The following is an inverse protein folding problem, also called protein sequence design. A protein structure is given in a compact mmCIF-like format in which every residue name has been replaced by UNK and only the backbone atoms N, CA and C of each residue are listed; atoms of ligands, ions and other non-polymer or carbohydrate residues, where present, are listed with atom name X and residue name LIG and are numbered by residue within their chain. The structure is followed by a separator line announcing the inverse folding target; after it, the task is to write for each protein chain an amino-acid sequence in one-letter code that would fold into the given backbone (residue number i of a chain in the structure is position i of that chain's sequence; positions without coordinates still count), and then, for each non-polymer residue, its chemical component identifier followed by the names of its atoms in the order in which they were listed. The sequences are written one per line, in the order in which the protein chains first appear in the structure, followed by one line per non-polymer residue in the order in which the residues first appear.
data_IF_516310634325
#
_entry.id   IF_516310634325
#
_cell.length_a   1.000
_cell.length_b   1.000
_cell.length_c   1.000
_cell.angle_alpha   90.00
_cell.angle_beta   90.00
_cell.angle_gamma   90.00
#
_symmetry.space_group_name_H-M   'P 1'
#
loop_
_entity.id
_entity.type
_entity.pdbx_description
1 polymer ?
#
# COMPACT_ATOMS: atom_id res chain seq x y z
N UNK A 1 22.48 58.00 61.92
CA UNK A 1 20.85 56.14 61.76
C UNK A 1 20.08 56.66 60.70
N UNK A 2 21.37 56.39 59.47
CA UNK A 2 20.72 56.49 58.22
C UNK A 2 22.13 55.49 57.31
N UNK A 3 22.32 54.34 57.99
CA UNK A 3 23.24 53.67 57.11
C UNK A 3 22.86 51.80 57.30
N UNK A 4 21.87 51.85 57.88
CA UNK A 4 21.10 50.27 58.18
C UNK A 4 20.64 49.62 57.55
N UNK A 5 19.63 50.35 56.68
CA UNK A 5 18.43 49.66 55.71
C UNK A 5 18.73 49.35 53.88
N UNK A 6 19.77 49.82 53.66
CA UNK A 6 20.11 49.84 52.43
C UNK A 6 20.71 48.24 51.78
N UNK A 7 21.34 47.52 53.30
CA UNK A 7 21.55 45.97 53.01
C UNK A 7 20.83 44.76 52.72
N UNK A 8 19.80 45.36 52.94
CA UNK A 8 18.05 43.92 53.77
C UNK A 8 18.04 43.79 52.45
N UNK A 9 17.37 44.95 51.45
CA UNK A 9 16.50 44.85 49.72
C UNK A 9 17.31 44.30 49.06
N UNK A 10 18.84 44.02 49.00
CA UNK A 10 19.79 43.45 48.30
C UNK A 10 19.67 42.06 48.18
N UNK A 11 19.58 41.36 49.49
CA UNK A 11 19.52 39.88 49.62
C UNK A 11 18.53 39.33 49.20
N UNK A 12 17.13 39.67 49.50
CA UNK A 12 15.95 39.32 49.12
C UNK A 12 15.57 39.48 47.62
N UNK A 13 16.07 40.40 46.70
CA UNK A 13 15.79 40.23 45.07
C UNK A 13 16.90 39.17 44.44
N UNK A 14 17.77 38.77 45.15
CA UNK A 14 18.83 37.84 44.43
C UNK A 14 18.25 36.30 44.71
N UNK A 15 17.66 36.33 45.97
CA UNK A 15 16.81 35.22 45.91
C UNK A 15 15.51 34.95 45.40
N UNK A 16 14.86 35.79 44.85
CA UNK A 16 13.65 35.58 43.97
C UNK A 16 14.14 35.39 42.51
N UNK A 17 15.16 35.70 41.79
CA UNK A 17 15.58 35.77 40.75
C UNK A 17 16.15 33.77 40.89
N UNK A 18 17.02 33.78 41.85
CA UNK A 18 17.35 31.88 41.99
C UNK A 18 16.39 31.23 41.67
N UNK A 19 14.72 31.56 42.61
CA UNK A 19 13.96 30.29 42.75
C UNK A 19 13.33 30.91 41.24
N UNK A 20 12.82 31.72 40.41
CA UNK A 20 12.52 31.57 39.27
C UNK A 20 12.97 30.99 38.41
N UNK A 21 14.88 30.85 38.30
CA UNK A 21 15.61 30.22 37.51
C UNK A 21 15.79 28.50 37.43
N UNK A 22 15.41 28.69 38.53
CA UNK A 22 14.96 26.70 38.95
C UNK A 22 13.44 26.45 38.51
N UNK A 23 12.59 27.67 38.72
CA UNK A 23 11.12 26.58 38.08
C UNK A 23 11.06 26.52 36.32
N UNK A 24 12.08 27.84 35.69
CA UNK A 24 11.66 27.67 34.30
C UNK A 24 12.78 26.62 33.64
N UNK A 25 13.75 26.10 34.73
CA UNK A 25 14.52 24.62 34.23
C UNK A 25 14.04 23.43 34.50
N UNK A 26 12.84 23.24 35.32
CA UNK A 26 12.20 22.05 35.56
C UNK A 26 10.88 22.31 34.68
N UNK A 27 10.66 23.38 33.98
CA UNK A 27 9.57 23.22 32.65
C UNK A 27 9.68 22.41 31.35
N UNK A 28 11.26 22.31 30.98
CA UNK A 28 11.75 21.81 29.95
C UNK A 28 12.23 20.46 30.02
N UNK A 29 12.08 19.36 30.58
CA UNK A 29 11.95 18.19 30.82
C UNK A 29 10.89 17.64 30.77
N UNK A 30 10.02 17.97 30.12
CA UNK A 30 8.58 17.97 29.38
C UNK A 30 8.29 16.97 28.37
N UNK A 31 8.38 15.80 28.72
CA UNK A 31 8.17 14.46 27.32
C UNK A 31 8.72 14.45 26.20
N UNK A 32 9.80 13.73 26.20
CA UNK A 32 10.59 13.04 25.82
C UNK A 32 9.07 11.76 25.75
N UNK A 33 8.30 12.39 24.87
CA UNK A 33 7.42 10.88 24.13
C UNK A 33 8.37 9.84 23.81
N UNK A 34 8.83 9.01 24.41
CA UNK A 34 9.51 7.67 23.74
C UNK A 34 8.27 7.16 22.78
N UNK A 35 8.18 7.49 21.53
CA UNK A 35 7.27 7.17 20.44
C UNK A 35 7.27 5.56 20.68
N UNK A 36 6.09 5.25 20.53
CA UNK A 36 5.70 3.76 20.94
C UNK A 36 6.83 3.06 19.95
N UNK A 37 7.74 2.80 19.51
CA UNK A 37 8.29 1.58 18.51
C UNK A 37 8.30 1.55 17.59
N UNK A 38 6.65 0.48 18.21
CA UNK A 38 6.26 -0.34 17.30
C UNK A 38 4.46 -0.22 17.97
N UNK A 39 3.85 0.31 16.77
CA UNK A 39 2.04 0.52 16.74
C UNK A 39 1.20 -0.49 16.23
N UNK A 40 0.45 -1.34 16.41
CA UNK A 40 -0.71 -1.81 15.72
C UNK A 40 -1.54 -1.29 15.73
N UNK A 41 -3.14 -1.63 14.58
CA UNK A 41 -4.51 -0.94 14.84
C UNK A 41 -4.83 -1.73 13.72
N UNK A 42 -5.82 -2.53 13.75
CA UNK A 42 -7.14 -3.21 13.07
C UNK A 42 -8.02 -1.64 12.28
N UNK A 43 -7.89 -1.82 11.27
CA UNK A 43 -9.11 -0.72 10.48
C UNK A 43 -10.46 -1.15 9.97
N UNK A 44 -10.07 -2.78 9.46
CA UNK A 44 -11.25 -3.17 9.18
C UNK A 44 -11.56 -4.84 9.75
N UNK A 45 -12.82 -5.55 10.14
CA UNK A 45 -12.57 -6.35 10.30
C UNK A 45 -13.77 -7.12 9.45
N UNK A 46 -13.81 -8.55 9.31
CA UNK A 46 -14.80 -9.83 8.30
C UNK A 46 -15.75 -9.58 9.33
N UNK A 47 -17.16 -9.65 8.67
CA UNK A 47 -18.28 -9.66 9.02
C UNK A 47 -18.55 -8.32 10.02
N UNK A 48 -18.35 -7.35 9.55
CA UNK A 48 -18.71 -6.09 10.16
C UNK A 48 -19.28 -5.07 9.22
N UNK A 49 -19.97 -4.00 9.51
CA UNK A 49 -20.38 -2.86 8.65
C UNK A 49 -21.35 -3.20 7.82
N UNK A 50 -21.55 -4.24 7.64
CA UNK A 50 -22.84 -5.32 6.56
C UNK A 50 -22.03 -5.73 5.40
N UNK A 51 -20.62 -5.66 5.14
CA UNK A 51 -19.46 -6.27 4.33
C UNK A 51 -18.75 -7.89 5.18
N UNK A 52 -19.02 -8.48 3.91
CA UNK A 52 -18.34 -10.31 4.30
C UNK A 52 -17.04 -10.11 4.30
N UNK A 53 -16.10 -9.21 3.88
CA UNK A 53 -14.79 -9.43 4.53
C UNK A 53 -14.12 -8.48 3.15
N UNK A 54 -13.27 -7.85 4.47
CA UNK A 54 -12.15 -6.37 3.10
C UNK A 54 -11.02 -7.39 2.99
N UNK A 55 -10.32 -6.79 1.79
CA UNK A 55 -9.52 -7.41 1.20
C UNK A 55 -8.85 -6.32 0.04
N UNK A 56 -7.01 -6.88 0.00
CA UNK A 56 -6.47 -6.15 -1.29
C UNK A 56 -5.98 -4.31 -0.46
N UNK A 57 -5.52 -4.16 0.29
CA UNK A 57 -5.05 -3.49 1.12
C UNK A 57 -4.03 -2.12 0.37
N UNK A 58 -4.15 -1.24 0.13
CA UNK A 58 -3.15 -0.33 0.08
C UNK A 58 -3.27 0.82 0.20
N UNK A 59 -2.04 1.50 0.45
CA UNK A 59 -1.99 2.58 1.74
C UNK A 59 -0.94 4.35 1.04
N UNK A 60 -1.43 5.20 1.25
CA UNK A 60 -0.46 6.66 1.23
C UNK A 60 -0.78 7.17 2.18
N UNK A 61 0.23 8.47 2.04
CA UNK A 61 0.58 9.46 2.87
C UNK A 61 0.35 10.55 1.55
N UNK A 62 -0.98 11.78 1.99
CA UNK A 62 -0.74 13.04 1.52
C UNK A 62 0.26 13.74 1.65
N UNK A 63 0.84 14.67 0.84
CA UNK A 63 2.28 15.96 1.02
C UNK A 63 1.51 17.01 2.26
N UNK A 64 0.34 16.65 2.79
CA UNK A 64 0.15 17.07 3.97
C UNK A 64 0.46 16.61 5.28
N UNK A 65 0.64 14.72 5.00
CA UNK A 65 1.09 14.20 6.02
C UNK A 65 -0.49 13.11 6.55
N UNK A 66 -1.74 13.51 5.85
CA UNK A 66 -2.39 12.88 5.88
C UNK A 66 -2.40 11.08 5.41
N UNK A 67 -2.96 9.99 6.18
CA UNK A 67 -2.86 9.17 5.86
C UNK A 67 -3.87 8.44 5.30
N UNK A 68 -4.17 8.12 4.06
CA UNK A 68 -5.54 7.25 3.14
C UNK A 68 -4.77 5.74 3.29
N UNK A 69 -5.74 4.62 3.96
CA UNK A 69 -5.91 3.49 4.07
C UNK A 69 -7.14 2.98 2.99
N UNK A 70 -7.04 2.45 1.94
CA UNK A 70 -8.20 1.93 1.21
C UNK A 70 -7.87 0.42 1.25
N UNK A 71 -9.00 -0.53 0.66
CA UNK A 71 -9.57 -1.57 0.08
C UNK A 71 -10.81 -1.92 -0.38
N UNK A 72 -10.92 -3.32 -0.71
CA UNK A 72 -12.12 -3.42 -1.33
C UNK A 72 -13.21 -4.38 0.06
N UNK A 73 -13.93 -3.66 -0.08
CA UNK A 73 -15.31 -4.03 0.75
C UNK A 73 -16.64 -5.13 -0.25
N UNK A 74 -15.93 -6.20 0.52
CA UNK A 74 -17.12 -7.44 -0.19
C UNK A 74 -18.27 -7.58 0.51
N UNK A 75 -19.41 -7.28 -0.17
CA UNK A 75 -20.48 -7.18 0.54
C UNK A 75 -21.02 -8.63 1.01
N UNK A 76 -21.55 -9.30 0.09
CA UNK A 76 -21.92 -11.10 0.06
C UNK A 76 -21.33 -12.30 0.50
N UNK A 77 -19.81 -12.17 -0.38
CA UNK A 77 -18.73 -13.07 -0.50
C UNK A 77 -17.48 -12.68 -0.17
N UNK A 78 -16.80 -14.22 -0.23
CA UNK A 78 -15.17 -13.60 -0.01
C UNK A 78 -14.36 -13.75 -1.73
N UNK A 79 -15.13 -14.04 -2.11
CA UNK A 79 -14.48 -14.36 -3.90
C UNK A 79 -14.24 -12.50 -4.61
N UNK A 80 -13.31 -13.13 -4.94
CA UNK A 80 -12.89 -11.47 -6.25
C UNK A 80 -13.50 -11.17 -6.87
N UNK A 81 -15.14 -11.31 -6.59
CA UNK A 81 -16.34 -10.90 -7.42
C UNK A 81 -17.46 -10.96 -7.49
N UNK A 82 -18.25 -10.32 -7.51
CA UNK A 82 -19.55 -10.07 -6.46
C UNK A 82 -19.52 -8.33 -6.62
N UNK A 83 -20.65 -7.92 -5.41
CA UNK A 83 -20.70 -6.41 -4.92
C UNK A 83 -19.29 -6.38 -4.10
N UNK A 84 -18.72 -5.92 -4.52
CA UNK A 84 -17.50 -5.09 -4.20
C UNK A 84 -17.28 -3.63 -4.56
N UNK A 85 -17.32 -2.81 -3.22
CA UNK A 85 -16.89 -1.47 -3.14
C UNK A 85 -15.36 -1.42 -2.74
N UNK A 86 -14.84 -0.61 -3.15
CA UNK A 86 -13.69 0.37 -2.43
C UNK A 86 -14.15 1.27 -1.14
N UNK A 87 -13.62 1.12 -0.15
CA UNK A 87 -13.10 1.73 1.38
C UNK A 87 -12.20 2.29 1.47
N UNK A 88 -12.39 3.74 2.14
CA UNK A 88 -11.28 4.58 2.55
C UNK A 88 -11.41 4.99 3.95
N UNK A 89 -9.84 4.80 4.88
CA UNK A 89 -10.38 5.44 5.77
C UNK A 89 -9.31 6.53 5.88
N UNK A 90 -9.32 7.18 6.76
CA UNK A 90 -8.17 8.43 7.11
C UNK A 90 -7.74 8.37 8.24
N UNK A 91 -6.25 9.22 8.37
CA UNK A 91 -5.72 9.63 9.48
C UNK A 91 -5.12 11.03 9.32
N UNK A 92 -5.10 11.71 9.97
CA UNK A 92 -4.17 13.17 10.00
C UNK A 92 -3.46 13.34 11.29
N UNK A 93 -3.08 12.33 12.37
CA UNK A 93 -2.35 12.06 13.36
C UNK A 93 -1.39 10.81 13.14
N UNK A 94 -0.74 10.68 11.93
CA UNK A 94 0.52 9.66 11.81
C UNK A 94 -0.10 8.42 11.91
N UNK A 95 -1.44 7.95 11.91
CA UNK A 95 -1.74 6.37 12.01
C UNK A 95 -2.42 6.22 13.30
N UNK A 96 -2.37 7.21 14.11
CA UNK A 96 -2.84 6.94 15.47
C UNK A 96 -4.22 6.41 15.68
N UNK A 97 -5.11 7.82 14.88
CA UNK A 97 -6.73 7.47 15.05
C UNK A 97 -7.03 8.01 13.81
N UNK A 98 -8.42 7.16 13.33
CA UNK A 98 -8.67 6.97 12.14
C UNK A 98 -10.13 6.86 12.22
N UNK A 99 -10.15 8.21 10.45
CA UNK A 99 -12.40 8.34 10.63
C UNK A 99 -13.08 7.19 10.44
N UNK A 100 -14.37 6.94 10.36
CA UNK A 100 -15.14 6.08 9.85
C UNK A 100 -14.67 5.98 8.81
N UNK A 101 -15.29 4.64 8.00
CA UNK A 101 -14.61 4.42 6.48
C UNK A 101 -15.53 4.47 5.83
N UNK A 102 -15.72 5.19 4.51
CA UNK A 102 -16.77 6.10 3.57
C UNK A 102 -16.61 5.14 2.68
N UNK A 103 -17.10 4.91 1.84
CA UNK A 103 -17.02 4.58 -0.21
C UNK A 103 -16.62 5.80 -0.75
N UNK A 104 -15.76 5.23 -1.52
CA UNK A 104 -15.15 6.63 -2.32
C UNK A 104 -14.58 6.05 -3.63
N UNK A 105 -15.08 5.44 -4.01
CA UNK A 105 -15.28 4.95 -5.96
C UNK A 105 -16.69 4.42 -6.44
N UNK A 106 -17.10 4.80 -7.83
CA UNK A 106 -17.89 4.51 -8.48
C UNK A 106 -19.03 4.46 -7.76
N UNK A 107 -20.21 5.37 -7.21
CA UNK A 107 -21.05 5.37 -6.47
C UNK A 107 -22.42 5.91 -7.56
N UNK A 108 -21.66 5.89 -8.83
CA UNK A 108 -23.36 5.75 -9.86
C UNK A 108 -23.35 4.57 -9.98
N UNK A 109 -24.17 4.82 -11.39
CA UNK A 109 -24.99 3.97 -12.19
C UNK A 109 -23.76 2.92 -12.45
N UNK A 110 -24.49 0.96 -12.16
CA UNK A 110 -23.60 0.14 -12.89
C UNK A 110 -23.63 -0.30 -14.11
N UNK A 111 -22.01 -0.59 -14.11
CA UNK A 111 -21.89 -0.75 -15.90
C UNK A 111 -22.23 -1.84 -15.68
N UNK A 112 -22.09 -2.42 -17.45
CA UNK A 112 -22.42 -4.01 -17.76
C UNK A 112 -21.47 -4.79 -17.27
N UNK A 113 -21.64 -6.11 -17.19
CA UNK A 113 -20.37 -6.71 -16.45
C UNK A 113 -19.56 -7.42 -18.10
N UNK A 114 -18.57 -7.51 -17.48
CA UNK A 114 -17.45 -7.78 -18.56
C UNK A 114 -18.05 -8.80 -18.96
N UNK A 115 -18.31 -9.43 -20.61
CA UNK A 115 -18.62 -10.39 -21.23
C UNK A 115 -17.92 -11.53 -21.19
N UNK A 116 -16.50 -11.71 -21.00
CA UNK A 116 -15.22 -12.20 -20.88
C UNK A 116 -15.06 -12.90 -19.59
N UNK A 117 -15.97 -12.36 -18.40
CA UNK A 117 -16.14 -13.22 -17.37
C UNK A 117 -16.22 -14.47 -17.17
N UNK A 118 -15.00 -15.19 -16.74
CA UNK A 118 -15.77 -16.82 -16.95
C UNK A 118 -17.19 -17.23 -16.08
N UNK A 119 -18.28 -17.87 -17.14
CA UNK A 119 -19.18 -18.15 -16.37
C UNK A 119 -18.86 -18.82 -14.90
N UNK A 120 -20.13 -18.28 -14.32
CA UNK A 120 -20.14 -19.56 -13.11
C UNK A 120 -20.64 -21.05 -13.30
N UNK A 121 -18.92 -21.29 -12.87
CA UNK A 121 -18.98 -22.87 -12.02
C UNK A 121 -19.78 -22.61 -10.77
N UNK A 122 -21.02 -23.00 -10.99
CA UNK A 122 -22.23 -23.55 -9.86
C UNK A 122 -21.57 -23.54 -8.45
N UNK A 123 -20.53 -23.89 -8.11
CA UNK A 123 -20.23 -23.96 -7.41
C UNK A 123 -19.11 -22.52 -6.21
N UNK A 124 -18.97 -21.72 -7.28
CA UNK A 124 -18.36 -20.30 -6.61
C UNK A 124 -19.26 -19.08 -6.96
N UNK A 125 -19.83 -18.12 -5.95
CA UNK A 125 -20.48 -17.46 -5.32
C UNK A 125 -20.01 -16.37 -6.44
N UNK A 126 -19.46 -16.05 -7.67
CA UNK A 126 -19.27 -15.09 -8.64
C UNK A 126 -20.30 -13.83 -8.64
N UNK A 127 -20.63 -13.40 -7.82
CA UNK A 127 -22.20 -12.61 -7.61
C UNK A 127 -23.05 -12.41 -8.24
N UNK A 128 -24.32 -11.77 -8.13
CA UNK A 128 -25.74 -11.68 -8.80
C UNK A 128 -25.44 -11.07 -10.17
N UNK A 129 -26.75 -10.82 -10.90
CA UNK A 129 -26.61 -10.55 -12.22
C UNK A 129 -26.84 -8.63 -11.80
N UNK A 130 -27.02 -8.81 -10.61
CA UNK A 130 -27.60 -7.39 -9.89
C UNK A 130 -25.98 -6.38 -9.19
N UNK A 131 -25.15 -7.30 -9.30
CA UNK A 131 -24.28 -7.24 -8.51
C UNK A 131 -22.78 -6.47 -9.42
N UNK A 132 -22.44 -5.37 -8.85
CA UNK A 132 -20.71 -4.88 -9.52
C UNK A 132 -19.43 -5.13 -8.78
N UNK A 133 -18.34 -5.32 -9.22
CA UNK A 133 -17.30 -5.51 -8.79
C UNK A 133 -16.43 -4.53 -8.67
N UNK A 134 -16.14 -3.46 -8.09
CA UNK A 134 -15.50 -2.28 -8.15
C UNK A 134 -13.85 -2.86 -7.55
N UNK A 135 -12.83 -2.69 -8.04
CA UNK A 135 -11.73 -4.04 -8.02
C UNK A 135 -10.46 -3.07 -8.22
N UNK A 136 -9.40 -3.58 -7.21
CA UNK A 136 -7.93 -3.23 -7.29
C UNK A 136 -7.67 -1.68 -7.47
N UNK A 137 -7.96 -1.10 -6.20
CA UNK A 137 -7.10 0.25 -6.43
C UNK A 137 -6.14 0.04 -5.87
N UNK A 138 -5.32 1.60 -6.63
CA UNK A 138 -4.26 2.13 -6.80
C UNK A 138 -4.40 3.25 -6.57
N UNK A 139 -3.73 4.09 -5.23
CA UNK A 139 -3.56 5.23 -5.16
C UNK A 139 -2.29 5.76 -5.57
N UNK A 140 -2.00 7.42 -6.21
CA UNK A 140 -0.90 8.28 -6.34
C UNK A 140 -0.69 9.53 -5.45
N UNK A 141 0.01 9.94 -5.18
CA UNK A 141 -0.56 11.71 -4.15
C UNK A 141 1.00 11.97 -5.42
N UNK A 142 0.19 13.11 -5.84
CA UNK A 142 1.02 14.01 -6.55
C UNK A 142 1.49 15.53 -5.36
N UNK A 143 2.87 15.70 -5.89
CA UNK A 143 3.64 16.81 -4.80
C UNK A 143 2.82 17.94 -4.87
N UNK A 144 2.43 18.16 -5.88
CA UNK A 144 1.23 19.47 -5.94
C UNK A 144 -0.36 19.02 -5.00
N UNK A 145 -0.38 17.87 -4.24
CA UNK A 145 -1.19 18.01 -2.67
C UNK A 145 -2.57 17.05 -3.99
N UNK A 146 -2.49 16.76 -4.74
CA UNK A 146 -3.63 15.73 -5.57
C UNK A 146 -3.43 14.21 -5.50
N UNK A 147 -4.74 13.70 -4.93
CA UNK A 147 -4.53 12.23 -4.89
C UNK A 147 -4.94 11.47 -5.91
N UNK A 148 -4.57 10.83 -6.88
CA UNK A 148 -5.30 10.23 -7.85
C UNK A 148 -5.62 8.33 -7.19
N UNK A 149 -6.65 8.23 -7.14
CA UNK A 149 -7.08 6.68 -7.07
C UNK A 149 -7.72 6.35 -8.31
N UNK A 150 -6.85 5.16 -8.58
CA UNK A 150 -6.99 5.25 -9.80
C UNK A 150 -7.71 3.15 -9.54
N UNK A 151 -8.71 2.71 -10.03
CA UNK A 151 -9.31 1.16 -9.85
C UNK A 151 -10.00 0.69 -11.09
N UNK A 152 -10.39 -0.42 -10.98
CA UNK A 152 -11.05 -1.39 -12.10
C UNK A 152 -12.96 -1.29 -12.08
N UNK A 153 -13.33 -1.38 -12.95
CA UNK A 153 -15.02 -2.18 -12.60
C UNK A 153 -15.05 -3.05 -13.49
N UNK A 154 -15.47 -4.81 -12.51
CA UNK A 154 -15.47 -5.69 -13.85
C UNK A 154 -14.30 -6.11 -14.22
N UNK A 155 -13.30 -5.89 -13.67
CA UNK A 155 -11.69 -6.32 -13.96
C UNK A 155 -11.57 -6.15 -15.76
N UNK A 156 -11.98 -5.01 -16.20
CA UNK A 156 -12.80 -4.55 -17.94
C UNK A 156 -12.06 -2.88 -18.37
N UNK A 157 -12.49 -2.34 -17.31
CA UNK A 157 -12.97 -0.67 -17.39
C UNK A 157 -12.08 -0.56 -16.22
N UNK A 158 -10.77 0.59 -16.18
CA UNK A 158 -10.63 1.13 -15.55
C UNK A 158 -11.09 2.89 -15.22
N UNK A 159 -10.36 3.17 -14.55
CA UNK A 159 -11.24 4.60 -13.95
C UNK A 159 -10.32 5.54 -13.01
N UNK A 160 -10.19 6.31 -13.09
CA UNK A 160 -9.32 7.50 -11.72
C UNK A 160 -10.43 8.82 -11.92
N UNK A 161 -10.48 8.88 -10.38
CA UNK A 161 -10.98 9.83 -9.70
C UNK A 161 -9.96 10.60 -8.92
N UNK A 162 -9.94 11.70 -8.80
CA UNK A 162 -8.99 12.41 -7.97
C UNK A 162 -9.63 13.52 -7.17
N UNK A 163 -8.87 13.91 -5.70
CA UNK A 163 -9.01 14.50 -4.43
C UNK A 163 -7.96 15.60 -4.54
N UNK A 164 -8.55 16.48 -3.96
CA UNK A 164 -7.23 17.74 -3.62
C UNK A 164 -7.87 18.18 -2.29
N UNK A 165 -8.01 17.73 -1.14
CA UNK A 165 -8.14 17.79 0.20
C UNK A 165 -8.29 16.41 1.25
N UNK A 166 -7.01 16.02 0.85
CA UNK A 166 -6.83 14.40 1.55
C UNK A 166 -7.86 13.34 1.56
N UNK A 167 -8.35 13.18 0.46
CA UNK A 167 -9.32 12.16 0.70
C UNK A 167 -10.64 12.60 1.18
N UNK A 168 -10.99 14.00 1.10
CA UNK A 168 -12.14 13.84 2.08
C UNK A 168 -13.18 14.05 0.77
N UNK A 169 -13.27 14.46 -0.57
CA UNK A 169 -14.08 14.73 -1.80
C UNK A 169 -13.06 14.36 -3.01
N UNK A 170 -13.82 13.57 -3.92
CA UNK A 170 -13.45 12.80 -5.30
C UNK A 170 -14.31 13.69 -5.95
N UNK A 171 -13.70 13.93 -7.33
CA UNK A 171 -14.21 13.98 -8.65
C UNK A 171 -15.06 12.84 -8.83
N UNK A 172 -15.71 12.94 -10.37
CA UNK A 172 -16.61 12.29 -10.78
C UNK A 172 -15.83 11.18 -11.56
N UNK A 173 -15.77 9.84 -11.78
CA UNK A 173 -14.94 9.23 -12.34
C UNK A 173 -14.75 9.35 -13.90
N UNK A 174 -13.49 9.73 -14.33
CA UNK A 174 -13.04 9.47 -15.74
C UNK A 174 -12.00 8.44 -16.07
N UNK A 175 -13.13 8.04 -17.37
CA UNK A 175 -12.64 6.61 -17.79
C UNK A 175 -11.70 6.53 -18.27
N UNK A 176 -10.29 5.68 -17.80
CA UNK A 176 -8.79 5.93 -18.66
C UNK A 176 -8.70 3.99 -19.31
N UNK A 177 -9.68 3.35 -19.56
CA UNK A 177 -9.51 2.08 -20.56
C UNK A 177 -8.70 2.04 -21.64
N UNK A 178 -8.74 3.10 -22.19
CA UNK A 178 -8.36 3.61 -23.45
C UNK A 178 -6.90 3.52 -23.69
N UNK A 179 -6.29 3.94 -22.04
CA UNK A 179 -4.82 3.61 -21.85
C UNK A 179 -4.24 2.23 -22.34
N UNK A 180 -4.81 1.47 -22.11
CA UNK A 180 -4.32 -0.41 -21.71
C UNK A 180 -4.66 -1.11 -23.38
N UNK A 181 -5.05 0.09 -24.43
CA UNK A 181 -5.50 -0.38 -25.72
C UNK A 181 -4.24 -1.43 -26.34
N UNK A 182 -3.32 -0.10 -26.51
CA UNK A 182 -1.68 -0.35 -27.04
C UNK A 182 -1.03 -1.97 -26.66
N UNK A 183 -1.71 -1.99 -25.37
CA UNK A 183 -1.35 -3.57 -24.78
C UNK A 183 -1.77 -5.21 -25.23
N UNK A 184 -3.04 -4.70 -26.50
CA UNK A 184 -3.09 -5.51 -27.16
C UNK A 184 -2.58 -5.98 -28.40
N UNK A 185 -1.40 -5.39 -28.67
CA UNK A 185 -0.51 -5.88 -29.67
C UNK A 185 0.60 -7.64 -29.40
N UNK A 186 0.33 -7.28 -27.65
CA UNK A 186 1.34 -8.10 -26.95
C UNK A 186 0.43 -9.28 -26.27
N UNK A 187 -0.58 -9.07 -25.53
CA UNK A 187 -1.76 -9.85 -25.07
C UNK A 187 -2.93 -9.30 -24.87
N UNK A 188 -3.86 -10.00 -26.26
CA UNK A 188 -5.18 -10.22 -26.23
C UNK A 188 -6.15 -10.08 -25.14
N UNK A 189 -5.93 -9.03 -24.23
CA UNK A 189 -6.65 -8.95 -22.51
C UNK A 189 -7.89 -9.03 -22.93
N UNK A 190 -8.72 -9.43 -21.95
CA UNK A 190 -9.65 -9.93 -21.72
C UNK A 190 -9.75 -9.71 -19.95
N UNK A 191 -8.99 -8.97 -19.07
CA UNK A 191 -8.91 -8.67 -17.36
C UNK A 191 -7.62 -8.18 -17.47
N UNK A 192 -7.93 -6.83 -17.35
CA UNK A 192 -7.23 -5.90 -16.58
C UNK A 192 -7.73 -5.39 -14.98
N UNK A 193 -6.53 -5.40 -14.32
CA UNK A 193 -6.37 -4.61 -12.74
C UNK A 193 -5.29 -4.08 -12.83
N UNK A 194 -5.23 -2.66 -12.28
CA UNK A 194 -4.12 -1.69 -11.31
C UNK A 194 -3.73 -2.78 -10.56
N UNK A 195 -2.86 -2.54 -9.71
CA UNK A 195 -1.70 -2.84 -8.47
C UNK A 195 -1.84 -4.05 -8.27
N UNK A 196 -2.51 -4.64 -7.27
CA UNK A 196 -3.06 -3.22 -6.37
C UNK A 196 -2.01 -2.62 -5.47
N UNK A 197 -2.56 -2.02 -4.24
CA UNK A 197 -1.50 -1.56 -3.62
C UNK A 197 -1.27 0.16 -3.95
N UNK A 198 -0.35 1.05 -4.23
CA UNK A 198 0.32 1.89 -4.67
C UNK A 198 0.70 2.49 -5.67
N UNK A 199 0.66 3.52 -6.64
CA UNK A 199 1.11 3.71 -7.47
C UNK A 199 2.61 4.64 -6.86
N UNK A 200 3.24 5.84 -8.09
CA UNK A 200 4.40 6.33 -7.46
C UNK A 200 4.28 7.71 -8.33
N UNK A 201 4.74 9.09 -8.01
CA UNK A 201 5.14 10.20 -8.88
C UNK A 201 6.47 10.04 -8.31
N UNK A 202 7.33 9.78 -9.69
CA UNK A 202 8.34 9.87 -10.22
C UNK A 202 9.27 11.29 -9.66
N UNK A 203 10.56 11.91 -9.47
CA UNK A 203 11.16 13.33 -9.74
C UNK A 203 11.32 13.82 -10.51
N UNK A 204 10.92 13.05 -11.53
CA UNK A 204 10.84 13.58 -12.49
C UNK A 204 9.62 14.63 -12.80
N UNK A 205 8.48 14.07 -11.98
CA UNK A 205 6.95 14.35 -11.95
C UNK A 205 6.09 13.49 -12.63
N UNK A 206 6.57 12.67 -13.70
CA UNK A 206 5.51 11.54 -13.75
C UNK A 206 5.05 10.66 -13.16
N UNK A 207 3.56 10.39 -13.06
CA UNK A 207 2.76 9.52 -12.46
C UNK A 207 3.22 8.45 -13.36
N UNK A 208 3.25 7.39 -12.13
CA UNK A 208 3.44 5.86 -12.76
C UNK A 208 2.35 4.75 -12.23
N UNK A 209 1.39 3.97 -12.38
CA UNK A 209 0.44 3.00 -12.09
C UNK A 209 1.07 1.74 -12.66
N UNK A 210 1.32 1.09 -11.69
CA UNK A 210 1.30 -0.45 -12.32
C UNK A 210 0.15 -0.88 -12.35
N UNK A 211 -0.02 -2.11 -13.20
CA UNK A 211 -1.04 -2.96 -13.90
C UNK A 211 -0.72 -4.55 -14.09
N UNK A 212 -1.60 -5.01 -13.77
CA UNK A 212 -1.38 -6.74 -14.64
C UNK A 212 -2.56 -6.67 -15.29
N UNK A 213 -2.47 -8.21 -16.33
CA UNK A 213 -3.27 -8.03 -17.64
C UNK A 213 -3.41 -9.39 -17.83
N UNK A 214 -4.57 -10.47 -18.51
CA UNK A 214 -4.34 -11.94 -18.82
C UNK A 214 -5.42 -11.85 -20.02
N UNK A 215 -5.22 -12.43 -21.24
CA UNK A 215 -6.09 -13.50 -21.85
C UNK A 215 -6.98 -14.47 -21.59
N UNK A 216 -7.63 -13.57 -20.65
CA UNK A 216 -8.77 -15.07 -19.74
C UNK A 216 -9.54 -15.25 -21.01
N UNK A 217 -9.40 -16.65 -21.41
CA UNK A 217 -10.65 -16.90 -22.91
C UNK A 217 -11.22 -18.11 -22.20
N UNK A 218 -10.81 -18.06 -20.90
CA UNK A 218 -11.17 -19.84 -20.13
C UNK A 218 -10.00 -21.41 -20.49
N UNK A 219 -9.11 -21.07 -21.82
CA UNK A 219 -8.22 -22.07 -22.11
C UNK A 219 -6.67 -22.15 -21.32
N UNK A 220 -5.94 -23.09 -20.95
CA UNK A 220 -4.81 -22.77 -20.55
C UNK A 220 -3.73 -22.82 -21.71
N UNK A 221 -2.63 -22.85 -21.81
CA UNK A 221 -2.09 -21.61 -20.81
C UNK A 221 -2.60 -20.45 -21.15
N UNK A 222 -2.76 -19.88 -20.11
CA UNK A 222 -3.11 -18.32 -19.80
C UNK A 222 -1.82 -17.15 -20.42
N UNK A 223 -1.87 -16.26 -21.27
CA UNK A 223 -0.83 -15.43 -20.96
C UNK A 223 -1.54 -14.23 -19.81
N UNK A 224 -0.55 -14.07 -18.95
CA UNK A 224 -0.10 -12.78 -18.33
C UNK A 224 0.91 -12.03 -18.30
N UNK A 225 0.63 -10.82 -18.42
CA UNK A 225 2.04 -9.46 -18.41
C UNK A 225 1.48 -8.51 -16.91
N UNK A 226 2.46 -8.17 -16.52
CA UNK A 226 3.17 -7.13 -15.89
C UNK A 226 3.13 -5.93 -16.78
N UNK A 227 2.72 -4.87 -16.46
CA UNK A 227 2.95 -3.67 -17.16
C UNK A 227 3.13 -2.13 -16.00
N UNK A 228 2.70 -1.27 -17.18
CA UNK A 228 2.34 0.03 -16.23
C UNK A 228 1.60 1.21 -17.56
N UNK A 229 0.81 2.13 -17.03
CA UNK A 229 0.23 3.01 -17.56
C UNK A 229 1.21 4.57 -16.94
N UNK A 230 1.20 5.53 -17.52
CA UNK A 230 1.75 6.64 -17.14
C UNK A 230 0.94 7.73 -17.34
N UNK A 231 1.46 9.13 -16.65
CA UNK A 231 0.97 10.06 -17.08
C UNK A 231 2.35 11.04 -16.41
N UNK A 232 2.49 12.09 -17.52
CA UNK A 232 3.32 13.18 -17.88
C UNK A 232 2.77 14.81 -17.29
N UNK A 233 0.91 14.95 -17.24
CA UNK A 233 0.65 16.01 -17.18
C UNK A 233 -0.26 16.37 -16.12
N UNK A 234 -0.06 15.32 -15.06
CA UNK A 234 -0.80 15.77 -13.89
C UNK A 234 -1.69 14.70 -13.55
N UNK A 235 -2.22 13.50 -14.35
CA UNK A 235 -2.96 12.84 -14.66
C UNK A 235 -4.22 13.14 -15.53
N UNK A 236 -3.95 13.91 -15.87
CA UNK A 236 -4.67 14.63 -16.96
C UNK A 236 -4.95 13.71 -18.12
N UNK A 237 -3.83 13.32 -18.14
CA UNK A 237 -3.96 11.79 -19.70
C UNK A 237 -3.03 10.76 -19.21
N UNK A 238 -3.79 9.86 -19.29
CA UNK A 238 -3.18 8.27 -18.97
C UNK A 238 -2.12 7.69 -20.43
N UNK A 239 -1.46 7.01 -20.50
CA UNK A 239 -0.89 6.39 -21.36
C UNK A 239 -0.04 5.21 -21.26
N UNK A 240 -0.05 4.51 -22.24
CA UNK A 240 0.61 2.82 -21.85
C UNK A 240 1.91 3.37 -22.11
N UNK A 241 2.88 2.66 -20.84
CA UNK A 241 4.13 2.29 -21.19
C UNK A 241 4.50 1.12 -21.59
N UNK A 242 5.37 0.31 -21.45
CA UNK A 242 5.52 -1.10 -21.96
C UNK A 242 5.35 -2.24 -20.62
N UNK A 243 5.12 -3.45 -21.46
CA UNK A 243 4.95 -4.72 -20.62
C UNK A 243 6.81 -4.96 -19.87
N UNK A 244 6.70 -4.94 -18.55
CA UNK A 244 7.77 -4.98 -17.85
C UNK A 244 8.16 -6.35 -17.22
N UNK A 245 6.68 -7.31 -16.96
CA UNK A 245 7.78 -8.84 -16.18
C UNK A 245 6.09 -9.82 -17.06
N UNK A 246 6.69 -10.23 -18.17
CA UNK A 246 5.69 -11.77 -18.65
C UNK A 246 5.55 -12.37 -17.55
N UNK A 247 4.18 -13.50 -17.75
CA UNK A 247 3.70 -13.88 -16.81
C UNK A 247 3.62 -13.91 -15.09
N UNK A 248 3.69 -12.60 -15.20
CA UNK A 248 3.53 -11.66 -13.59
C UNK A 248 2.00 -11.16 -13.76
N UNK A 249 1.67 -11.14 -12.27
CA UNK A 249 0.47 -11.03 -11.61
C UNK A 249 0.71 -9.51 -11.04
N UNK A 250 0.04 -9.43 -10.08
CA UNK A 250 -0.08 -8.06 -9.01
C UNK A 250 0.97 -7.59 -8.39
N UNK A 251 1.00 -6.56 -9.44
CA UNK A 251 2.74 -5.76 -9.22
C UNK A 251 2.82 -4.39 -8.15
N UNK A 252 4.06 -4.37 -7.60
CA UNK A 252 3.97 -2.80 -7.02
C UNK A 252 5.25 -2.43 -7.02
N UNK A 253 5.06 -1.32 -7.21
CA UNK A 253 6.44 -0.51 -7.66
C UNK A 253 7.14 0.64 -6.37
N UNK A 254 8.48 0.79 -7.02
CA UNK A 254 9.37 2.08 -6.45
C UNK A 254 10.20 2.72 -7.00
N UNK A 255 10.42 3.88 -7.12
CA UNK A 255 11.69 4.45 -7.56
C UNK A 255 13.19 4.49 -6.44
N UNK A 256 14.16 3.82 -7.65
CA UNK A 256 15.42 3.81 -6.62
C UNK A 256 16.33 4.88 -6.66
N UNK A 257 17.03 4.91 -6.07
CA UNK A 257 17.95 6.29 -5.32
C UNK A 257 18.56 6.62 -6.91
N UNK A 258 18.92 6.14 -7.63
CA UNK A 258 19.17 6.70 -9.08
C UNK A 258 18.40 7.41 -10.13
N UNK A 259 17.15 7.01 -9.63
CA UNK A 259 15.81 7.45 -10.65
C UNK A 259 15.40 6.65 -11.30
N UNK A 260 15.98 5.25 -11.65
CA UNK A 260 15.27 3.88 -12.10
C UNK A 260 13.97 3.95 -11.12
N UNK A 261 13.10 2.89 -11.60
CA UNK A 261 12.10 2.05 -11.05
C UNK A 261 11.85 1.20 -11.06
N UNK A 262 12.08 0.40 -9.73
CA UNK A 262 12.01 -1.30 -9.64
C UNK A 262 10.19 -1.18 -9.96
N UNK A 263 10.08 -2.69 -10.18
CA UNK A 263 8.48 -3.15 -10.27
C UNK A 263 8.93 -4.68 -9.53
N UNK A 264 8.29 -4.92 -9.06
CA UNK A 264 8.13 -6.43 -8.45
C UNK A 264 6.77 -7.32 -8.57
N UNK A 265 6.67 -7.99 -8.56
CA UNK A 265 5.39 -8.98 -9.20
C UNK A 265 5.43 -10.05 -8.76
N UNK A 266 4.28 -10.39 -8.08
CA UNK A 266 3.86 -12.12 -7.91
C UNK A 266 3.57 -12.79 -9.36
N UNK A 267 4.12 -14.09 -8.65
CA UNK A 267 4.36 -15.42 -9.90
C UNK A 267 3.60 -16.44 -9.43
N UNK A 268 3.85 -17.28 -10.54
CA UNK A 268 3.69 -18.97 -10.19
C UNK A 268 4.69 -19.55 -10.45
N UNK A 269 6.03 -19.30 -10.73
CA UNK A 269 7.18 -20.05 -10.85
C UNK A 269 7.56 -20.71 -9.67
N UNK A 270 7.73 -22.14 -10.10
CA UNK A 270 8.23 -23.39 -8.76
C UNK A 270 9.26 -22.75 -8.09
N UNK A 271 10.44 -21.87 -8.54
CA UNK A 271 11.24 -21.52 -7.69
C UNK A 271 10.88 -20.63 -6.61
N UNK A 272 9.85 -19.94 -6.20
CA UNK A 272 9.25 -19.59 -5.17
C UNK A 272 9.73 -18.24 -4.54
N UNK A 273 10.28 -17.38 -5.84
CA UNK A 273 10.73 -15.94 -5.74
C UNK A 273 9.99 -14.72 -6.25
N UNK A 274 9.99 -13.50 -6.07
CA UNK A 274 9.54 -13.00 -6.64
C UNK A 274 10.57 -12.27 -7.41
N UNK A 275 9.34 -11.57 -8.56
CA UNK A 275 10.09 -11.44 -9.85
C UNK A 275 10.30 -9.58 -9.95
N UNK A 276 11.50 -9.49 -10.45
CA UNK A 276 11.42 -7.65 -10.58
C UNK A 276 12.17 -7.73 -11.79
N UNK A 277 11.98 -6.53 -12.20
CA UNK A 277 12.70 -5.86 -13.25
C UNK A 277 12.60 -4.27 -13.31
N UNK A 278 13.67 -3.35 -13.71
CA UNK A 278 14.14 -2.39 -13.63
C UNK A 278 13.63 -1.45 -15.09
N UNK A 279 13.44 -0.66 -14.67
CA UNK A 279 13.34 0.48 -15.78
C UNK A 279 13.86 2.33 -15.55
N UNK A 280 14.58 2.35 -16.54
CA UNK A 280 15.29 4.24 -16.44
C UNK A 280 14.83 5.05 -16.15
N UNK A 281 13.48 4.83 -16.68
CA UNK A 281 12.02 6.03 -16.99
C UNK A 281 10.67 5.86 -16.26
N UNK A 282 10.87 4.35 -15.95
CA UNK A 282 9.52 3.84 -14.62
C UNK A 282 7.93 3.60 -16.12
N UNK A 283 8.40 3.84 -17.42
CA UNK A 283 7.84 3.55 -18.28
C UNK A 283 8.12 2.51 -19.84
N UNK A 284 9.27 2.96 -19.90
CA UNK A 284 9.88 2.33 -21.03
C UNK A 284 11.56 1.43 -20.49
N UNK A 285 11.85 0.44 -21.36
CA UNK A 285 13.26 0.14 -21.39
C UNK A 285 13.17 -0.80 -20.62
N UNK A 286 12.08 -1.82 -19.86
CA UNK A 286 12.56 -2.59 -18.84
C UNK A 286 13.22 -3.83 -19.17
N UNK A 287 14.34 -4.08 -18.57
CA UNK A 287 15.22 -4.88 -17.58
C UNK A 287 14.67 -5.86 -18.31
N UNK A 288 15.61 -6.92 -18.27
CA UNK A 288 15.25 -8.51 -18.42
C UNK A 288 14.79 -8.73 -16.86
N UNK A 289 13.55 -9.56 -16.50
CA UNK A 289 13.19 -9.84 -15.48
C UNK A 289 14.28 -10.72 -14.71
N UNK A 290 14.47 -10.59 -13.54
CA UNK A 290 15.03 -11.45 -12.34
C UNK A 290 14.12 -11.80 -11.28
N UNK A 291 14.75 -13.11 -10.47
CA UNK A 291 14.36 -13.70 -9.40
C UNK A 291 15.04 -12.87 -8.35
N UNK A 292 14.50 -12.58 -7.50
CA UNK A 292 15.46 -11.87 -6.31
C UNK A 292 15.22 -13.23 -5.06
N UNK A 293 16.07 -13.78 -4.74
CA UNK A 293 16.65 -14.74 -3.91
C UNK A 293 16.17 -15.12 -2.44
N UNK A 294 15.91 -13.88 -1.91
CA UNK A 294 15.85 -13.77 -0.13
C UNK A 294 14.36 -12.96 -0.69
N UNK A 295 13.70 -12.69 -1.74
CA UNK A 295 12.44 -12.77 -1.25
C UNK A 295 11.28 -14.06 -1.45
N UNK A 296 10.29 -14.67 -0.98
CA UNK A 296 9.74 -15.57 -1.00
C UNK A 296 8.46 -14.94 -1.77
N UNK A 297 7.89 -16.20 -2.63
CA UNK A 297 6.48 -15.73 -3.50
C UNK A 297 5.94 -16.83 -3.36
N UNK A 298 4.84 -16.65 -1.99
CA UNK A 298 3.76 -18.05 -2.28
C UNK A 298 2.40 -17.89 -2.91
N UNK A 299 2.56 -16.84 -3.94
CA UNK A 299 1.56 -16.71 -5.02
C UNK A 299 0.91 -15.11 -3.92
N UNK A 300 1.30 -14.20 -3.89
CA UNK A 300 1.08 -12.99 -2.64
C UNK A 300 0.90 -11.79 -3.67
N UNK A 301 0.28 -10.65 -3.32
CA UNK A 301 0.91 -9.55 -3.83
C UNK A 301 1.69 -8.92 -2.63
N UNK A 302 2.67 -7.92 -2.57
CA UNK A 302 3.80 -7.58 -1.22
C UNK A 302 4.14 -6.18 -2.23
N UNK A 303 3.61 -5.63 -0.81
CA UNK A 303 4.35 -3.92 -0.89
C UNK A 303 5.63 -3.40 -1.35
N UNK A 304 5.83 -1.94 -2.14
CA UNK A 304 7.52 -2.43 -1.68
C UNK A 304 7.86 -0.45 -1.69
N UNK A 305 8.75 -0.11 -1.21
CA UNK A 305 8.56 1.86 -0.87
C UNK A 305 9.75 1.76 -0.86
N UNK A 306 10.41 3.58 -1.33
CA UNK A 306 11.71 3.62 -0.92
C UNK A 306 11.39 4.95 -0.08
N UNK A 307 12.10 4.60 1.17
CA UNK A 307 12.42 5.06 2.22
C UNK A 307 13.72 6.12 2.34
N UNK A 308 13.57 7.48 2.38
CA UNK A 308 14.48 8.49 2.26
C UNK A 308 16.15 8.40 3.45
N UNK A 309 15.50 7.06 4.36
CA UNK A 309 17.41 7.00 4.86
C UNK A 309 16.80 7.89 6.40
N UNK A 310 17.29 7.79 7.27
CA UNK A 310 17.79 8.86 8.44
C UNK A 310 18.08 10.08 8.56
N UNK A 311 18.30 10.63 7.20
CA UNK A 311 19.05 11.91 6.77
C UNK A 311 20.53 12.34 7.59
N UNK A 312 21.01 11.28 7.64
CA UNK A 312 22.25 11.48 8.36
C UNK A 312 23.77 10.92 7.20
N UNK A 313 22.74 10.31 5.88
CA UNK A 313 23.08 9.35 5.20
C UNK A 313 22.76 9.24 3.92
N UNK A 314 23.68 9.62 2.78
CA UNK A 314 23.05 10.01 1.60
C UNK A 314 21.66 8.65 0.49
N UNK A 315 22.26 7.66 1.64
CA UNK A 315 21.54 6.11 1.30
C UNK A 315 19.88 6.18 1.85
N UNK A 316 19.49 5.89 0.33
CA UNK A 316 17.89 5.44 0.56
C UNK A 316 18.03 3.94 0.80
N UNK A 317 16.46 3.85 1.34
CA UNK A 317 16.42 2.35 2.10
C UNK A 317 15.64 1.88 1.17
N UNK A 318 15.29 0.77 0.30
CA UNK A 318 14.33 0.29 -0.31
C UNK A 318 13.76 -1.16 0.47
N UNK A 319 12.29 -0.69 1.05
CA UNK A 319 11.53 -1.94 2.04
C UNK A 319 10.90 -2.69 1.19
N UNK A 320 10.73 -3.66 1.24
CA UNK A 320 9.71 -4.92 0.95
C UNK A 320 8.87 -5.94 1.93
N UNK A 321 7.53 -5.55 1.79
CA UNK A 321 7.29 -6.46 2.98
C UNK A 321 5.69 -7.63 2.10
N UNK A 322 5.60 -8.95 2.68
CA UNK A 322 5.30 -9.83 2.18
C UNK A 322 5.14 -11.06 2.81
N UNK A 323 4.17 -12.29 2.67
CA UNK A 323 4.31 -13.03 3.31
C UNK A 323 5.49 -14.16 3.07
N UNK A 324 6.95 -14.34 4.61
CA UNK A 324 7.65 -15.13 4.17
C UNK A 324 7.53 -16.52 4.70
N UNK A 325 6.83 -17.18 3.45
CA UNK A 325 6.41 -18.92 3.38
C UNK A 325 6.98 -19.41 1.95
N UNK A 326 6.80 -20.32 1.68
CA UNK A 326 7.16 -21.33 0.47
C UNK A 326 6.14 -21.60 0.05
N UNK A 327 5.26 -22.12 0.72
CA UNK A 327 3.98 -23.13 0.59
C UNK A 327 2.88 -21.92 0.11
N UNK A 328 2.44 -22.83 -0.92
CA UNK A 328 1.29 -22.08 -2.19
C UNK A 328 0.34 -22.43 -2.05
N UNK A 329 0.06 -23.25 -0.92
CA UNK A 329 -1.93 -23.27 -0.71
C UNK A 329 -1.77 -21.87 -0.44
N UNK A 330 -3.12 -21.46 -1.10
CA UNK A 330 -3.89 -20.46 -0.59
C UNK A 330 -4.17 -20.18 0.91
N UNK A 331 -4.22 -21.07 1.70
CA UNK A 331 -4.62 -20.94 3.20
C UNK A 331 -3.19 -21.09 4.21
N UNK A 332 -1.91 -20.94 3.33
CA UNK A 332 -0.75 -21.09 3.96
C UNK A 332 0.25 -20.32 4.02
N UNK A 333 -0.76 -18.67 3.17
CA UNK A 333 0.24 -17.74 3.25
C UNK A 333 0.19 -16.72 4.85
N UNK A 334 1.81 -16.37 5.10
CA UNK A 334 1.74 -16.28 6.63
C UNK A 334 2.74 -15.45 6.76
N UNK A 335 2.93 -15.20 7.80
CA UNK A 335 4.39 -14.66 8.86
C UNK A 335 4.88 -13.40 7.76
N UNK A 336 3.63 -12.68 7.11
CA UNK A 336 4.45 -11.21 6.79
C UNK A 336 5.47 -10.78 7.27
N UNK A 337 6.44 -10.38 6.54
CA UNK A 337 7.77 -10.02 7.01
C UNK A 337 8.10 -8.37 6.14
N UNK A 338 9.00 -7.87 7.10
CA UNK A 338 9.60 -7.00 6.69
C UNK A 338 11.17 -7.00 5.87
N UNK A 339 11.19 -6.60 4.61
CA UNK A 339 12.78 -6.97 4.09
C UNK A 339 13.24 -5.31 3.77
N UNK A 340 14.67 -5.22 4.11
CA UNK A 340 15.07 -3.82 3.93
C UNK A 340 16.64 -4.01 2.90
N UNK A 341 16.80 -3.06 2.06
CA UNK A 341 18.19 -3.17 1.45
C UNK A 341 18.44 -1.39 1.51
N UNK A 342 19.42 -1.55 1.31
CA UNK A 342 20.75 -0.45 1.32
C UNK A 342 20.98 -0.74 -0.21
N UNK A 343 21.20 -1.22 -0.95
CA UNK A 343 21.68 -1.12 -2.41
C UNK A 343 20.90 -1.12 -3.56
N UNK A 344 19.67 -0.59 -3.44
CA UNK A 344 18.57 -0.77 -4.93
C UNK A 344 17.84 -1.89 -5.05
N UNK A 345 17.87 -2.66 -4.07
CA UNK A 345 17.13 -4.02 -4.09
C UNK A 345 18.41 -5.23 -4.53
N UNK A 346 19.25 -5.39 -4.08
CA UNK A 346 20.24 -6.23 -5.16
C UNK A 346 21.09 -6.85 -4.09
N UNK A 347 20.84 -6.50 -2.15
CA UNK A 347 20.52 -7.40 -1.14
C UNK A 347 19.79 -7.13 -0.06
N UNK A 348 19.03 -7.73 0.59
CA UNK A 348 18.67 -7.92 1.50
C UNK A 348 18.70 -8.33 2.86
N UNK A 349 19.79 -7.96 3.72
CA UNK A 349 20.78 -8.54 4.61
C UNK A 349 19.65 -8.77 5.82
N UNK A 350 18.43 -7.45 5.63
CA UNK A 350 17.44 -6.99 6.75
C UNK A 350 16.41 -7.96 6.76
N UNK A 351 15.65 -8.44 7.81
CA UNK A 351 14.09 -9.37 7.51
C UNK A 351 13.77 -8.83 9.24
N UNK A 352 12.63 -8.49 9.80
CA UNK A 352 12.10 -8.82 10.51
C UNK A 352 10.50 -8.90 10.64
N UNK A 353 9.71 -10.17 11.01
CA UNK A 353 8.62 -10.56 10.73
C UNK A 353 8.22 -9.28 11.96
N UNK A 354 7.10 -9.16 11.23
CA UNK A 354 5.86 -7.90 11.08
C UNK A 354 4.48 -8.75 12.23
N UNK A 355 4.19 -9.57 11.42
CA UNK A 355 3.03 -10.68 11.92
C UNK A 355 3.51 -12.00 11.57
N UNK A 356 3.22 -12.89 13.12
CA UNK A 356 3.43 -14.13 13.02
C UNK A 356 2.22 -15.01 12.92
N UNK A 357 1.85 -15.69 12.08
CA UNK A 357 0.62 -16.88 11.65
C UNK A 357 0.08 -16.23 10.01
N UNK A 358 -0.56 -16.50 10.31
CA UNK A 358 -1.88 -16.64 8.61
C UNK A 358 -1.65 -14.86 8.71
N UNK A 359 -1.29 -14.47 7.20
CA UNK A 359 -1.16 -12.85 6.68
C UNK A 359 -0.99 -13.18 5.37
N UNK A 360 -1.80 -12.41 4.71
CA UNK A 360 -1.58 -12.11 2.97
C UNK A 360 -0.73 -11.00 2.39
N UNK A 361 -1.81 -10.29 2.07
CA UNK A 361 -1.40 -9.05 0.88
C UNK A 361 -0.89 -7.90 1.89
N UNK A 362 -0.22 -6.77 1.36
CA UNK A 362 0.58 -5.51 2.62
C UNK A 362 1.01 -4.65 1.17
N UNK A 363 0.82 -3.61 2.03
CA UNK A 363 1.23 -2.24 1.04
C UNK A 363 1.89 -1.34 1.99
N UNK A 364 2.65 -0.65 2.04
CA UNK A 364 4.04 0.08 2.39
C UNK A 364 3.77 2.07 2.50
N UNK A 365 3.96 2.45 2.92
CA UNK A 365 3.31 3.99 3.06
C UNK A 365 4.96 4.24 4.08
N UNK A 366 5.54 5.70 3.84
CA UNK A 366 6.50 6.53 4.33
C UNK A 366 6.08 7.93 5.14
N UNK A 367 6.08 7.53 6.49
CA UNK A 367 5.07 9.21 6.78
C UNK A 367 6.59 10.08 6.82
N UNK A 368 6.23 11.32 6.97
CA UNK A 368 7.33 12.81 6.64
C UNK A 368 8.34 12.40 7.79
N UNK A 369 8.36 11.88 8.75
CA UNK A 369 8.90 11.95 10.21
C UNK A 369 9.95 10.85 9.99
N UNK A 370 9.91 10.00 9.03
CA UNK A 370 10.26 8.62 8.89
C UNK A 370 10.13 7.46 8.97
N UNK A 371 8.69 7.91 10.13
CA UNK A 371 8.13 6.21 10.30
C UNK A 371 7.81 5.48 9.18
N UNK A 372 7.30 4.44 8.99
CA UNK A 372 7.24 2.84 8.25
C UNK A 372 5.62 2.76 8.42
N UNK A 373 4.68 2.69 7.83
CA UNK A 373 2.86 2.25 7.58
C UNK A 373 3.44 1.10 7.02
N UNK A 374 2.72 -0.17 7.23
CA UNK A 374 2.39 -1.34 6.09
C UNK A 374 0.97 -1.65 7.15
N UNK A 375 0.16 -1.42 5.85
CA UNK A 375 -1.37 -1.89 5.96
C UNK A 375 -1.62 -3.08 5.32
N UNK A 376 -1.93 -4.27 5.85
CA UNK A 376 -2.06 -5.81 5.52
C UNK A 376 -3.66 -6.51 6.19
N UNK A 377 -3.36 -7.43 5.44
CA UNK A 377 -4.13 -8.67 5.34
C UNK A 377 -3.45 -9.57 6.70
N UNK A 378 -4.32 -9.65 8.22
CA UNK A 378 -3.78 -10.41 9.16
C UNK A 378 -5.18 -11.44 9.09
N UNK A 379 -4.66 -12.22 9.74
CA UNK A 379 -5.39 -13.71 9.94
C UNK A 379 -5.44 -13.84 11.50
N UNK A 380 -5.90 -14.92 11.72
CA UNK A 380 -6.29 -16.17 13.01
C UNK A 380 -5.68 -18.01 12.18
N UNK A 381 -4.73 -18.55 13.17
CA UNK A 381 -4.74 -20.05 13.40
C UNK A 381 -6.55 -20.44 13.16
N UNK A 382 -7.36 -20.28 13.71
CA UNK A 382 -8.60 -21.21 13.55
C UNK A 382 -9.60 -19.92 13.09
N UNK A 383 -10.27 -20.04 12.15
CA UNK A 383 -11.58 -19.85 11.86
C UNK A 383 -12.64 -20.23 12.41
N UNK A 384 -13.67 -19.27 13.03
CA UNK A 384 -14.53 -19.43 14.03
C UNK A 384 -15.82 -20.35 12.74
N UNK A 385 -16.46 -21.73 12.61
CA UNK A 385 -17.42 -22.10 11.98
C UNK A 385 -16.46 -23.18 10.85
N UNK A 386 -15.29 -23.10 10.40
CA UNK A 386 -14.32 -23.40 9.44
C UNK A 386 -13.52 -24.40 9.75
N UNK A 387 -13.87 -25.12 9.98
CA UNK A 387 -13.15 -26.47 10.86
C UNK A 387 -11.76 -26.81 11.51
N UNK A 388 -11.57 -25.48 12.15
CA UNK A 388 -10.06 -25.06 12.39
C UNK A 388 -8.87 -24.90 11.47
N UNK A 389 -9.12 -24.36 10.15
CA UNK A 389 -8.01 -23.99 9.14
C UNK A 389 -7.81 -22.70 9.61
N UNK A 390 -6.61 -22.62 9.11
CA UNK A 390 -6.02 -21.10 9.21
C UNK A 390 -6.58 -20.42 8.11
N UNK A 391 -6.91 -18.82 8.45
CA UNK A 391 -7.64 -18.00 8.00
C UNK A 391 -6.56 -16.63 7.98
N UNK A 392 -6.27 -16.67 6.78
CA UNK A 392 -5.56 -15.22 6.41
C UNK A 392 -5.83 -13.67 6.35
N UNK A 393 -7.47 -13.38 6.38
CA UNK A 393 -8.31 -12.47 5.76
C UNK A 393 -9.50 -11.98 6.96
N UNK A 394 -9.00 -12.29 8.46
CA UNK A 394 -9.96 -11.87 9.52
C UNK A 394 -9.91 -10.14 9.54
N UNK A 395 -8.78 -9.72 9.23
CA UNK A 395 -8.62 -8.23 9.46
C UNK A 395 -8.20 -7.38 8.31
N UNK A 396 -8.02 -6.40 8.00
CA UNK A 396 -7.13 -5.33 7.13
C UNK A 396 -6.65 -4.37 8.77
N UNK A 397 -5.08 -4.49 9.08
CA UNK A 397 -4.17 -4.19 10.11
C UNK A 397 -2.97 -3.17 9.90
N UNK A 398 -3.06 -1.96 10.32
CA UNK A 398 -2.29 -0.92 10.08
C UNK A 398 -1.15 -1.04 11.10
N UNK A 399 0.25 -1.27 10.44
CA UNK A 399 1.41 -1.16 11.62
C UNK A 399 1.93 -0.52 11.47
N UNK A 400 2.76 0.37 12.64
CA UNK A 400 3.74 1.49 12.50
C UNK A 400 4.49 1.05 13.03
N UNK A 401 6.50 1.46 12.61
CA UNK A 401 7.26 1.38 13.25
C UNK A 401 8.32 2.37 12.20
N UNK A 402 9.59 3.01 13.35
CA UNK A 402 10.57 3.55 12.51
C UNK A 402 11.48 2.68 12.07
N UNK A 403 12.51 3.04 11.38
CA UNK A 403 13.79 2.31 11.01
C UNK A 403 14.10 1.74 11.83
N UNK A 404 14.71 2.44 13.37
CA UNK A 404 15.15 1.82 14.59
C UNK A 404 14.63 0.29 15.07
N UNK A 405 13.29 0.19 15.03
CA UNK A 405 12.72 -0.67 15.32
C UNK A 405 13.03 -1.79 14.62
N UNK A 406 13.10 -1.04 13.18
CA UNK A 406 13.43 -2.74 11.62
C UNK A 406 14.92 -3.30 11.43
N UNK A 407 15.89 -2.29 12.20
CA UNK A 407 17.46 -2.56 12.30
C UNK A 407 17.36 -3.18 13.99
N UNK A 408 17.04 -3.22 15.01
CA UNK A 408 16.65 -4.10 16.32
C UNK A 408 16.76 -5.35 15.64
N UNK A 409 17.81 -6.70 16.70
CA UNK A 409 17.47 -8.11 15.95
C UNK A 409 16.09 -8.34 16.39
N UNK A 410 15.83 -9.01 15.92
CA UNK A 410 14.93 -10.36 16.77
C UNK A 410 15.09 -11.16 17.77
#
# INVERSE_FOLDING_TARGET
MMRGLVRLYGLLWLGLLWFGLLQFGLLYLASISVADEFTERILFEEDTDGFKLYRIPGIVVTAKGTVLAYCEARKFTEADRGEIEIHLRRSTDSGQTWSPAVQVAHLGERLPRNPHMPEKKKSKNMGGPDEQTVNNPVAIVDRDGTVHLLYCVEYMRCFVIQSRDDGVTWTSPVEITRAFEPFREKIDWQVIATGPGHGIQLRSGRLVAPFWMTDYDGRLPLTHGVGVIYSDDSGNRWQAGELAIPRGGEPNIAELSDGSVIVTARNTDPRNRRMAAISPNGATDWSKPIFIDSLLEPGCMAGIVSHPGDGVQEHRWLLYCGPDTTDRAHQARRDVTIYASRDDGKTWPIRKRLHRGPSAYSDLAVLPNGDILCFYEQGVEQRHGDRGRPWAYRYLAVARFDLEWLLKPE
#
